data_IF_927795492128
#
_entry.id   IF_927795492128
#
_cell.length_a   1.000
_cell.length_b   1.000
_cell.length_c   1.000
_cell.angle_alpha   90.00
_cell.angle_beta   90.00
_cell.angle_gamma   90.00
#
_symmetry.space_group_name_H-M   'P 1'
#
loop_
_entity.id
_entity.type
_entity.pdbx_description
1 polymer ?
#
# COMPACT_ATOMS: atom_id res chain seq x y z
N UNK A 1 7.05 -17.49 28.53
CA UNK A 1 6.23 -16.85 27.56
C UNK A 1 7.25 -16.06 26.37
N UNK A 2 7.08 -16.43 25.10
CA UNK A 2 7.82 -15.19 24.06
C UNK A 2 7.41 -13.73 24.00
N UNK A 3 8.39 -12.92 24.66
CA UNK A 3 7.45 -11.90 24.32
C UNK A 3 7.36 -11.79 23.22
N UNK A 4 6.10 -11.30 22.69
CA UNK A 4 5.72 -10.79 21.23
C UNK A 4 6.56 -9.59 21.38
N UNK A 5 7.23 -9.34 20.30
CA UNK A 5 8.22 -8.06 19.88
C UNK A 5 7.17 -7.38 19.28
N UNK A 6 6.79 -5.93 20.36
CA UNK A 6 6.16 -4.73 19.75
C UNK A 6 6.67 -4.31 18.55
N UNK A 7 5.76 -3.70 17.81
CA UNK A 7 5.65 -3.00 16.05
C UNK A 7 7.36 -2.29 15.97
N UNK A 8 7.32 -1.84 17.46
CA UNK A 8 8.18 -0.33 17.54
C UNK A 8 9.64 -1.03 17.50
N UNK A 9 9.96 -2.02 18.09
CA UNK A 9 10.84 -2.80 18.51
C UNK A 9 11.90 -3.61 16.91
N UNK A 10 10.52 -4.04 15.67
CA UNK A 10 10.39 -4.55 14.83
C UNK A 10 10.96 -3.06 13.86
N UNK A 11 10.52 -1.58 13.96
CA UNK A 11 10.62 -0.59 13.27
C UNK A 11 11.99 0.10 13.15
N UNK A 12 12.26 -0.39 14.80
CA UNK A 12 14.07 0.34 14.92
C UNK A 12 14.62 -0.47 14.55
N UNK A 13 14.94 -1.86 14.25
CA UNK A 13 15.74 -3.13 13.86
C UNK A 13 15.27 -2.48 12.39
N UNK A 14 14.56 -2.64 11.40
CA UNK A 14 13.86 -2.17 10.03
C UNK A 14 14.76 -1.30 9.85
N UNK A 15 14.96 -0.30 10.84
CA UNK A 15 15.30 1.34 9.91
C UNK A 15 16.73 0.81 10.23
N UNK A 16 17.45 0.55 11.02
CA UNK A 16 19.06 0.48 11.34
C UNK A 16 19.14 -0.47 9.88
N UNK A 17 18.55 -1.83 9.76
CA UNK A 17 19.24 -2.61 8.57
C UNK A 17 19.08 -1.43 7.02
N UNK A 18 17.85 -0.88 6.67
CA UNK A 18 17.61 -0.12 5.91
C UNK A 18 19.30 0.68 5.71
N UNK A 19 19.37 1.58 6.47
CA UNK A 19 20.19 2.79 7.22
C UNK A 19 21.52 1.83 6.48
N UNK A 20 22.03 1.01 7.29
CA UNK A 20 23.46 0.57 7.04
C UNK A 20 23.16 -0.52 5.31
N UNK A 21 21.92 -0.40 4.49
CA UNK A 21 22.06 -1.28 3.30
C UNK A 21 21.94 0.09 2.24
N UNK A 22 21.13 1.42 2.51
CA UNK A 22 21.41 2.25 2.00
C UNK A 22 22.68 3.42 2.04
N UNK A 23 23.31 2.98 3.25
CA UNK A 23 25.06 3.50 2.91
C UNK A 23 25.85 2.47 2.16
N UNK A 24 25.79 0.92 2.12
CA UNK A 24 26.33 0.41 1.45
C UNK A 24 25.85 0.78 -0.15
N UNK A 25 24.77 0.64 -0.52
CA UNK A 25 24.54 1.06 -1.65
C UNK A 25 24.80 2.44 -2.36
N UNK A 26 25.21 3.43 -1.45
CA UNK A 26 25.99 4.64 -2.21
C UNK A 26 27.15 4.17 -2.27
N UNK A 27 27.66 3.50 -1.29
CA UNK A 27 29.11 3.57 -1.09
C UNK A 27 29.58 2.49 -2.72
N UNK A 28 28.66 1.15 -2.64
CA UNK A 28 29.15 0.48 -4.41
C UNK A 28 28.42 1.55 -5.35
N UNK A 29 28.00 2.45 -5.40
CA UNK A 29 27.55 3.14 -6.72
C UNK A 29 28.46 4.20 -6.75
N UNK A 30 29.14 4.83 -5.76
CA UNK A 30 30.49 5.65 -5.85
C UNK A 30 31.42 4.62 -6.49
N UNK A 31 31.98 3.71 -6.06
CA UNK A 31 32.81 2.69 -6.64
C UNK A 31 32.62 2.93 -8.23
N UNK A 32 31.49 1.78 -8.23
CA UNK A 32 31.04 1.47 -9.85
C UNK A 32 31.27 3.04 -10.28
N UNK A 33 30.62 4.31 -10.64
CA UNK A 33 31.30 5.66 -11.01
C UNK A 33 32.43 5.65 -11.20
N UNK A 34 33.23 5.32 -10.48
CA UNK A 34 35.16 5.36 -10.86
C UNK A 34 35.33 4.20 -11.89
N UNK A 35 35.03 2.93 -11.70
CA UNK A 35 35.66 2.40 -12.22
C UNK A 35 35.06 1.04 -13.85
N UNK A 36 33.47 1.56 -13.53
CA UNK A 36 32.67 1.04 -14.26
C UNK A 36 32.57 -0.71 -14.27
N UNK A 37 32.67 -1.84 -12.81
CA UNK A 37 32.99 -3.14 -13.16
C UNK A 37 31.37 -3.77 -12.93
N UNK A 38 31.60 -4.82 -13.49
CA UNK A 38 30.58 -5.45 -13.66
C UNK A 38 29.86 -5.88 -12.76
N UNK A 39 30.98 -6.95 -12.09
CA UNK A 39 30.74 -7.41 -10.55
C UNK A 39 30.23 -6.02 -9.24
N UNK A 40 30.48 -4.98 -9.22
CA UNK A 40 30.36 -4.17 -8.63
C UNK A 40 28.59 -3.57 -8.78
N UNK A 41 28.46 -3.94 -10.15
CA UNK A 41 27.12 -3.90 -11.20
C UNK A 41 26.30 -4.70 -10.27
N UNK A 42 26.54 -5.88 -10.38
CA UNK A 42 25.57 -7.14 -10.13
C UNK A 42 25.19 -6.75 -8.21
N UNK A 43 26.26 -6.55 -7.89
CA UNK A 43 26.23 -6.49 -6.30
C UNK A 43 25.28 -5.15 -5.70
N UNK A 44 25.23 -4.19 -6.57
CA UNK A 44 24.25 -2.53 -6.45
C UNK A 44 22.99 -3.31 -6.94
N UNK A 45 22.61 -4.08 -7.57
CA UNK A 45 21.52 -4.89 -7.96
C UNK A 45 21.04 -5.81 -6.47
N UNK A 46 21.90 -6.57 -6.01
CA UNK A 46 21.45 -7.54 -5.39
C UNK A 46 20.98 -6.37 -3.87
N UNK A 47 22.16 -5.65 -3.61
CA UNK A 47 21.56 -4.85 -1.98
C UNK A 47 20.29 -3.86 -2.45
N UNK A 48 20.03 -3.11 -4.13
CA UNK A 48 18.52 -2.79 -4.22
C UNK A 48 17.79 -3.84 -3.99
N UNK A 49 17.77 -5.36 -4.11
CA UNK A 49 16.56 -6.20 -4.11
C UNK A 49 16.42 -6.48 -2.68
N UNK A 50 17.38 -5.94 -1.91
CA UNK A 50 17.27 -6.77 -0.18
C UNK A 50 16.63 -5.82 0.06
N UNK A 51 16.99 -4.62 -0.04
CA UNK A 51 16.18 -2.85 0.28
C UNK A 51 15.05 -3.03 -0.02
N UNK A 52 14.37 -3.61 -1.22
CA UNK A 52 13.14 -3.72 -1.49
C UNK A 52 12.27 -4.35 -1.01
N UNK A 53 12.84 -5.67 -0.46
CA UNK A 53 12.82 -7.18 -0.30
C UNK A 53 11.91 -6.15 1.62
N UNK A 54 13.14 -5.56 2.07
CA UNK A 54 12.98 -5.13 3.46
C UNK A 54 11.84 -4.03 3.46
N UNK A 55 11.83 -3.15 2.88
CA UNK A 55 10.36 -2.60 2.30
C UNK A 55 9.53 -3.00 2.13
N UNK A 56 9.37 -3.77 1.55
CA UNK A 56 8.14 -4.98 1.42
C UNK A 56 7.44 -5.81 2.63
N UNK A 57 8.47 -6.21 3.19
CA UNK A 57 8.14 -6.64 4.65
C UNK A 57 7.61 -5.89 5.77
N UNK A 58 8.12 -4.72 5.78
CA UNK A 58 7.57 -3.46 7.06
C UNK A 58 6.42 -2.96 6.34
N UNK A 59 6.08 -2.70 5.11
CA UNK A 59 4.65 -2.83 5.07
C UNK A 59 3.87 -3.31 5.29
N UNK A 60 4.37 -4.68 4.75
CA UNK A 60 2.98 -5.98 5.42
C UNK A 60 2.74 -6.28 7.07
N UNK A 61 4.18 -5.49 7.96
CA UNK A 61 4.53 -5.53 8.84
C UNK A 61 3.41 -4.37 9.46
N UNK A 62 3.38 -3.43 8.86
CA UNK A 62 2.51 -1.96 9.22
C UNK A 62 0.70 -2.77 9.05
N UNK A 63 0.21 -3.88 8.27
CA UNK A 63 -1.00 -3.94 8.11
C UNK A 63 -0.99 -5.17 8.97
N UNK A 64 -0.36 -5.84 9.63
CA UNK A 64 -0.26 -6.80 10.67
C UNK A 64 -0.56 -6.33 11.93
N UNK A 65 -0.08 -5.02 12.08
CA UNK A 65 -0.02 -4.23 13.51
C UNK A 65 -0.91 -3.51 13.60
N UNK A 66 -1.71 -3.46 12.71
CA UNK A 66 -2.75 -1.99 12.73
C UNK A 66 -3.05 -1.40 14.31
N UNK A 67 -3.74 -2.29 14.88
CA UNK A 67 -4.39 -1.97 16.04
C UNK A 67 -2.88 -1.02 16.98
N UNK A 68 -1.83 -1.47 16.71
CA UNK A 68 -0.52 -1.23 17.54
C UNK A 68 -0.18 0.02 16.72
N UNK A 69 -0.51 -0.04 16.17
CA UNK A 69 -0.62 1.54 15.08
C UNK A 69 -1.22 2.67 15.57
N UNK A 70 -2.95 2.33 15.60
CA UNK A 70 -3.46 2.98 16.20
C UNK A 70 -3.21 3.54 17.33
N UNK A 71 -2.98 2.69 18.84
CA UNK A 71 -2.25 2.68 19.91
C UNK A 71 -1.58 3.69 20.00
N UNK A 72 0.06 3.55 19.30
CA UNK A 72 0.92 4.30 19.00
C UNK A 72 0.29 5.79 18.38
N UNK A 73 -0.26 6.03 17.44
CA UNK A 73 -0.61 7.34 17.20
C UNK A 73 -1.61 7.84 18.81
N UNK A 74 -2.52 7.30 19.04
CA UNK A 74 -3.11 7.76 20.28
C UNK A 74 -2.46 8.21 21.31
N UNK A 75 -1.38 7.49 21.74
CA UNK A 75 -0.92 7.67 22.95
C UNK A 75 0.48 7.95 23.30
N UNK A 76 1.59 7.79 22.25
CA UNK A 76 2.73 8.06 21.54
C UNK A 76 3.15 8.62 20.49
N UNK A 77 1.78 10.16 20.27
CA UNK A 77 2.18 10.81 18.85
C UNK A 77 3.66 11.04 18.35
N UNK A 78 4.62 11.14 19.56
CA UNK A 78 6.35 12.21 18.76
C UNK A 78 6.81 10.81 18.57
N UNK A 79 6.54 10.08 19.28
CA UNK A 79 7.74 8.75 19.09
C UNK A 79 7.15 8.16 17.87
N UNK A 80 5.77 8.04 17.09
CA UNK A 80 5.46 8.18 15.53
C UNK A 80 6.23 8.92 14.76
N UNK A 81 5.92 10.15 15.02
CA UNK A 81 6.87 11.09 14.51
C UNK A 81 8.48 10.79 14.40
N UNK A 82 8.96 10.61 15.63
CA UNK A 82 10.55 10.27 15.20
C UNK A 82 10.65 8.88 14.15
N UNK A 83 9.44 8.06 14.17
CA UNK A 83 9.79 6.79 12.62
C UNK A 83 9.31 7.53 11.60
N UNK A 84 8.62 8.97 11.59
CA UNK A 84 8.46 9.42 9.92
C UNK A 84 9.89 9.91 9.95
N UNK A 85 10.48 10.61 10.50
CA UNK A 85 11.81 11.55 10.25
C UNK A 85 12.68 10.22 9.70
N UNK A 86 12.89 9.55 10.54
CA UNK A 86 13.84 8.36 9.43
C UNK A 86 13.85 7.52 8.35
N UNK A 87 15.34 8.16 7.55
CA UNK A 87 15.15 7.39 6.10
C UNK A 87 14.70 6.03 6.02
N UNK A 88 14.32 5.68 4.88
CA UNK A 88 14.17 4.66 4.31
C UNK A 88 12.52 4.24 4.72
N UNK A 89 12.19 4.37 6.25
CA UNK A 89 11.01 3.55 6.57
C UNK A 89 10.10 4.89 6.65
N UNK A 90 10.52 5.98 6.93
CA UNK A 90 9.43 7.45 7.24
C UNK A 90 8.68 7.73 5.88
N UNK A 91 9.22 7.37 4.92
CA UNK A 91 8.07 7.40 4.01
C UNK A 91 6.88 5.99 3.61
N UNK A 92 7.62 5.30 3.88
CA UNK A 92 6.81 3.98 4.41
C UNK A 92 5.39 4.43 4.76
N UNK A 93 5.49 4.63 6.29
CA UNK A 93 5.11 5.36 7.49
C UNK A 93 4.04 6.54 6.80
N UNK A 94 4.62 7.46 6.50
CA UNK A 94 3.98 8.87 6.10
C UNK A 94 2.43 8.12 4.40
N UNK A 95 3.25 7.16 3.60
CA UNK A 95 2.42 6.98 2.60
C UNK A 95 1.04 5.76 2.82
N UNK A 96 1.34 5.08 4.46
CA UNK A 96 0.51 4.20 5.27
C UNK A 96 0.03 4.76 6.45
N UNK A 97 -0.24 6.62 6.83
CA UNK A 97 -0.64 7.11 7.88
C UNK A 97 -2.48 6.82 7.93
N UNK A 98 -3.24 7.11 6.75
CA UNK A 98 -4.51 5.70 6.78
C UNK A 98 -4.92 5.02 7.70
N UNK A 99 -3.70 4.23 7.83
CA UNK A 99 -4.07 2.95 8.64
C UNK A 99 -4.16 3.79 9.83
N UNK A 100 -3.90 4.16 10.66
CA UNK A 100 -3.69 4.88 11.59
C UNK A 100 -4.77 5.57 12.46
N UNK A 101 -5.74 5.75 11.15
CA UNK A 101 -7.00 6.37 11.90
C UNK A 101 -7.79 5.14 12.02
N UNK A 102 -8.55 5.59 12.84
CA UNK A 102 -9.79 5.38 13.46
C UNK A 102 -11.19 5.74 13.18
N UNK A 103 -11.72 5.40 11.63
CA UNK A 103 -13.11 6.39 11.43
C UNK A 103 -14.14 5.70 12.10
N UNK A 104 -14.81 6.16 12.58
CA UNK A 104 -16.62 5.89 13.00
C UNK A 104 -17.16 5.15 12.02
N UNK A 105 -17.39 4.00 12.25
CA UNK A 105 -18.19 3.27 11.63
C UNK A 105 -19.09 3.77 10.89
N UNK A 106 -19.75 4.02 9.46
CA UNK A 106 -20.52 4.86 8.82
C UNK A 106 -21.94 4.31 8.52
N UNK A 107 -22.88 4.52 8.52
CA UNK A 107 -23.95 3.68 7.40
C UNK A 107 -23.32 3.03 6.33
N UNK A 108 -23.79 2.10 5.34
CA UNK A 108 -23.34 2.17 4.16
C UNK A 108 -23.95 3.09 3.29
N UNK A 109 -25.80 3.52 3.48
CA UNK A 109 -25.70 5.00 2.87
C UNK A 109 -24.64 6.15 2.98
N UNK A 110 -24.81 6.62 4.34
CA UNK A 110 -23.58 7.59 4.60
C UNK A 110 -22.25 6.99 3.53
N UNK A 111 -21.45 5.71 3.92
CA UNK A 111 -20.36 5.86 3.24
C UNK A 111 -20.41 5.87 1.93
N UNK A 112 -21.46 4.89 1.06
CA UNK A 112 -22.19 5.28 -0.27
C UNK A 112 -22.03 7.04 -0.59
N UNK A 113 -22.70 8.04 -0.30
CA UNK A 113 -22.55 8.71 -0.45
C UNK A 113 -21.43 9.74 -0.64
N UNK A 114 -20.74 9.90 0.49
CA UNK A 114 -19.13 10.22 0.49
C UNK A 114 -18.29 9.26 -0.49
N UNK A 115 -18.27 8.04 -0.48
CA UNK A 115 -17.78 7.83 -1.64
C UNK A 115 -17.89 8.39 -2.96
N UNK A 116 -19.40 8.75 -3.14
CA UNK A 116 -19.78 9.08 -4.41
C UNK A 116 -19.17 10.88 -4.67
N UNK A 117 -19.08 11.48 -3.87
CA UNK A 117 -18.57 12.57 -3.53
C UNK A 117 -17.33 12.48 -3.74
N UNK A 118 -16.05 11.49 -3.07
CA UNK A 118 -14.82 11.60 -3.24
C UNK A 118 -14.42 10.99 -5.31
N UNK A 119 -15.28 9.89 -5.59
CA UNK A 119 -15.26 10.00 -6.92
C UNK A 119 -15.35 11.04 -7.99
N UNK A 120 -16.41 12.13 -7.63
CA UNK A 120 -16.68 13.20 -8.06
C UNK A 120 -15.28 13.90 -8.43
N UNK A 121 -14.87 14.17 -7.16
CA UNK A 121 -13.78 15.28 -6.70
C UNK A 121 -12.54 14.61 -7.86
N UNK A 122 -12.39 13.53 -7.25
CA UNK A 122 -11.12 12.73 -8.14
C UNK A 122 -11.42 12.66 -9.81
N UNK A 123 -12.60 12.80 -9.89
CA UNK A 123 -12.90 12.86 -11.69
C UNK A 123 -12.24 14.49 -11.75
N UNK A 124 -12.80 15.55 -11.31
CA UNK A 124 -12.36 16.64 -11.42
C UNK A 124 -10.84 16.39 -11.35
N UNK A 125 -10.21 16.52 -9.97
CA UNK A 125 -8.72 16.34 -10.30
C UNK A 125 -7.88 15.43 -11.65
N UNK A 126 -8.37 14.61 -12.34
CA UNK A 126 -8.06 14.13 -13.34
C UNK A 126 -7.86 14.83 -14.59
N UNK A 127 -9.33 15.25 -14.54
CA UNK A 127 -9.94 16.25 -15.38
C UNK A 127 -8.87 17.42 -15.83
N UNK A 128 -8.80 17.98 -14.73
CA UNK A 128 -7.80 19.31 -14.54
C UNK A 128 -6.43 18.63 -14.96
N UNK A 129 -5.78 17.53 -14.41
CA UNK A 129 -4.42 17.05 -14.91
C UNK A 129 -4.05 17.00 -16.52
N UNK A 130 -5.51 16.46 -16.82
CA UNK A 130 -5.13 16.23 -18.24
C UNK A 130 -5.00 17.96 -18.77
N UNK A 131 -6.03 18.39 -18.45
CA UNK A 131 -6.01 19.78 -19.00
C UNK A 131 -4.84 20.53 -19.00
N UNK A 132 -4.41 20.78 -17.76
CA UNK A 132 -2.38 20.99 -17.28
C UNK A 132 -1.47 20.60 -18.05
N UNK A 133 -1.42 18.90 -18.71
CA UNK A 133 -0.50 18.31 -19.87
C UNK A 133 -0.46 19.26 -20.46
N UNK A 134 -1.80 19.92 -21.50
CA UNK A 134 -1.56 20.53 -22.63
C UNK A 134 -1.19 21.94 -22.49
N UNK A 135 -1.04 22.31 -21.50
CA UNK A 135 -1.07 24.20 -20.80
C UNK A 135 0.25 24.38 -21.23
N UNK A 136 0.90 25.86 -21.62
CA UNK A 136 2.16 25.90 -21.69
C UNK A 136 2.08 27.53 -21.18
N UNK A 137 2.96 27.54 -20.13
CA UNK A 137 3.13 28.83 -19.28
C UNK A 137 2.22 28.54 -17.89
N UNK A 138 2.26 30.00 -17.07
CA UNK A 138 1.29 30.28 -15.95
C UNK A 138 0.26 30.03 -16.21
N UNK A 139 -0.79 29.52 -15.28
CA UNK A 139 -2.17 29.11 -14.91
C UNK A 139 -2.75 29.97 -13.76
N UNK A 140 -3.88 30.69 -14.77
CA UNK A 140 -4.96 31.90 -13.46
C UNK A 140 -5.33 31.03 -12.22
N UNK A 141 -4.93 30.60 -10.95
CA UNK A 141 -5.84 29.76 -9.85
C UNK A 141 -7.36 29.97 -10.14
N UNK A 142 -7.73 30.98 -10.32
CA UNK A 142 -9.18 31.52 -10.36
C UNK A 142 -9.88 30.98 -11.38
N UNK A 143 -9.44 30.91 -12.74
CA UNK A 143 -10.19 30.57 -13.73
C UNK A 143 -9.83 28.77 -13.27
N UNK A 144 -8.78 28.37 -13.38
CA UNK A 144 -9.23 27.26 -12.93
C UNK A 144 -9.67 26.64 -12.08
N UNK A 145 -9.89 27.06 -10.48
CA UNK A 145 -10.60 26.68 -9.66
C UNK A 145 -12.22 27.24 -10.45
N UNK A 146 -12.99 27.95 -10.99
CA UNK A 146 -14.08 28.22 -11.62
C UNK A 146 -14.33 26.66 -12.05
N UNK A 147 -13.65 26.39 -13.19
CA UNK A 147 -13.55 24.88 -13.98
C UNK A 147 -13.76 23.84 -13.20
N UNK A 148 -12.72 23.65 -11.89
CA UNK A 148 -12.71 22.60 -11.20
C UNK A 148 -13.18 22.82 -9.86
N UNK A 149 -13.75 23.27 -9.14
CA UNK A 149 -14.55 23.45 -7.39
C UNK A 149 -13.56 23.24 -6.95
N UNK A 150 -13.07 21.73 -6.74
CA UNK A 150 -11.93 21.05 -5.70
C UNK A 150 -11.04 21.71 -5.63
N UNK A 151 -10.38 22.70 -6.92
CA UNK A 151 -8.88 23.27 -6.80
C UNK A 151 -9.61 24.82 -6.15
N UNK A 152 -10.72 25.09 -6.34
CA UNK A 152 -10.86 26.50 -5.23
C UNK A 152 -10.40 26.55 -4.20
N UNK A 153 -9.70 27.60 -3.90
CA UNK A 153 -8.47 27.81 -2.78
C UNK A 153 -7.39 27.37 -2.73
N UNK A 154 -7.50 26.10 -3.38
CA UNK A 154 -6.28 25.17 -3.19
C UNK A 154 -4.87 26.02 -4.08
N UNK A 155 -5.10 26.67 -5.28
CA UNK A 155 -4.58 27.04 -6.41
C UNK A 155 -4.20 28.83 -5.78
N UNK A 156 -3.66 30.12 -5.55
CA UNK A 156 -3.78 31.16 -5.08
C UNK A 156 -3.40 31.86 -6.16
N UNK A 157 -3.48 32.82 -7.35
CA UNK A 157 -2.95 33.72 -7.89
C UNK A 157 -2.67 32.98 -9.35
N UNK A 158 -1.57 33.36 -9.49
CA UNK A 158 -1.17 32.73 -11.57
C UNK A 158 0.50 31.92 -10.61
N UNK A 159 0.13 30.51 -11.12
CA UNK A 159 1.29 29.59 -10.88
C UNK A 159 1.52 28.91 -12.03
N UNK A 160 2.86 28.35 -12.03
CA UNK A 160 3.90 27.36 -12.61
C UNK A 160 2.90 25.99 -12.72
N UNK A 161 2.81 25.70 -14.46
CA UNK A 161 1.85 23.98 -14.35
C UNK A 161 2.74 23.15 -13.46
N UNK A 162 3.89 22.91 -13.61
CA UNK A 162 4.69 21.88 -12.42
C UNK A 162 4.43 22.21 -11.17
N UNK A 163 3.91 23.29 -10.21
CA UNK A 163 3.70 23.70 -9.13
C UNK A 163 2.09 23.09 -8.90
N UNK A 164 1.24 23.59 -9.88
CA UNK A 164 -0.22 23.35 -10.14
C UNK A 164 -0.18 21.91 -10.06
N UNK A 165 0.14 21.06 -11.10
CA UNK A 165 0.55 19.63 -11.28
C UNK A 165 0.49 18.73 -9.64
N UNK A 166 1.85 19.32 -9.37
CA UNK A 166 2.34 18.83 -7.63
C UNK A 166 0.86 19.18 -6.73
N UNK A 167 0.34 20.17 -6.21
CA UNK A 167 -1.09 20.76 -6.00
C UNK A 167 -1.71 19.62 -5.81
N UNK A 168 -2.25 19.58 -7.02
CA UNK A 168 -3.58 17.98 -8.01
C UNK A 168 -2.98 16.86 -7.65
N UNK A 169 -1.85 16.57 -7.57
CA UNK A 169 -1.27 15.39 -7.43
C UNK A 169 -1.29 14.92 -5.55
N UNK A 170 -1.17 16.03 -4.94
CA UNK A 170 -0.97 16.15 -3.59
C UNK A 170 -2.67 16.14 -3.07
N UNK A 171 -3.44 16.67 -3.41
CA UNK A 171 -5.18 16.44 -3.26
C UNK A 171 -5.49 14.77 -3.88
N UNK A 172 -5.19 14.71 -4.89
CA UNK A 172 -5.74 13.22 -5.56
C UNK A 172 -5.05 11.95 -4.57
N UNK A 173 -3.89 12.40 -3.81
CA UNK A 173 -3.55 11.65 -3.33
C UNK A 173 -3.98 11.48 -1.45
N UNK A 174 -4.57 12.70 -1.51
CA UNK A 174 -5.21 12.95 0.30
C UNK A 174 -6.87 12.26 -0.23
N UNK A 175 -7.83 11.89 -1.07
CA UNK A 175 -8.95 11.94 -1.49
C UNK A 175 -9.08 10.39 -1.64
N UNK A 176 -7.78 10.09 -2.36
CA UNK A 176 -7.70 8.39 -2.68
C UNK A 176 -7.58 7.76 -0.86
N UNK A 177 -6.74 8.01 0.24
CA UNK A 177 -6.70 7.46 1.17
C UNK A 177 -8.14 7.77 2.26
N UNK A 178 -8.17 9.26 1.63
CA UNK A 178 -10.05 9.38 2.44
C UNK A 178 -11.06 8.35 1.81
N UNK A 179 -11.30 7.82 1.00
CA UNK A 179 -11.65 7.00 0.07
C UNK A 179 -11.82 6.08 1.05
N UNK A 180 -10.24 4.95 1.26
CA UNK A 180 -10.23 4.07 1.55
C UNK A 180 -10.12 3.63 3.24
N UNK A 181 -9.88 5.17 3.74
CA UNK A 181 -10.44 5.08 5.23
C UNK A 181 -11.73 4.63 5.51
N UNK A 182 -12.84 5.50 4.49
CA UNK A 182 -14.21 4.91 4.38
C UNK A 182 -14.64 3.65 4.23
N UNK A 183 -13.83 3.27 3.24
CA UNK A 183 -14.46 1.61 2.67
C UNK A 183 -13.79 0.37 3.90
N UNK A 184 -12.69 1.43 4.50
CA UNK A 184 -12.18 0.31 5.63
C UNK A 184 -12.87 0.21 7.01
N UNK A 185 -13.55 1.52 7.05
CA UNK A 185 -14.88 1.32 8.26
C UNK A 185 -16.01 0.96 7.95
N UNK A 186 -16.37 0.56 6.57
CA UNK A 186 -17.65 0.75 6.02
C UNK A 186 -18.44 -0.95 5.50
N UNK A 187 -19.54 -1.37 5.42
CA UNK A 187 -20.23 -2.67 5.03
C UNK A 187 -19.56 -2.55 3.59
N UNK A 188 -19.61 -1.53 3.01
CA UNK A 188 -18.80 -1.56 1.03
C UNK A 188 -17.48 -2.20 0.92
N UNK A 189 -16.77 -2.67 1.73
CA UNK A 189 -15.60 -3.29 1.81
C UNK A 189 -16.08 -4.11 1.16
N UNK A 190 -16.45 -5.12 1.57
CA UNK A 190 -17.14 -6.45 0.99
C UNK A 190 -17.77 -6.32 -0.59
N UNK A 191 -18.07 -5.19 -1.24
CA UNK A 191 -18.24 -5.38 -2.98
C UNK A 191 -17.21 -5.06 -3.12
N UNK A 192 -16.22 -3.72 -2.58
CA UNK A 192 -14.83 -4.01 -2.94
C UNK A 192 -13.50 -5.39 -3.04
N UNK A 193 -13.85 -6.48 -2.07
CA UNK A 193 -13.50 -7.63 -2.06
C UNK A 193 -14.47 -8.77 -3.24
N UNK A 194 -15.64 -8.87 -3.32
CA UNK A 194 -15.87 -9.63 -4.27
C UNK A 194 -15.59 -9.20 -5.63
N UNK A 195 -15.49 -7.99 -6.04
CA UNK A 195 -14.68 -7.55 -7.15
C UNK A 195 -13.10 -8.01 -7.58
N UNK A 196 -12.57 -7.90 -6.31
CA UNK A 196 -10.82 -8.21 -6.45
C UNK A 196 -11.22 -9.86 -6.29
N UNK A 197 -11.48 -10.50 -5.99
CA UNK A 197 -12.00 -11.94 -6.34
C UNK A 197 -12.16 -11.95 -7.69
N UNK A 198 -13.33 -11.57 -8.22
CA UNK A 198 -13.57 -11.76 -9.78
C UNK A 198 -12.58 -11.61 -11.01
N UNK A 199 -12.00 -10.20 -10.47
CA UNK A 199 -11.02 -9.97 -11.10
C UNK A 199 -9.08 -11.39 -10.71
N UNK A 200 -9.40 -12.10 -9.50
CA UNK A 200 -8.39 -12.50 -9.71
C UNK A 200 -8.89 -13.75 -10.37
N UNK A 201 -9.82 -14.45 -10.18
CA UNK A 201 -10.33 -15.15 -11.17
C UNK A 201 -10.06 -15.20 -12.61
N UNK A 202 -10.32 -13.98 -13.37
CA UNK A 202 -9.76 -13.67 -14.87
C UNK A 202 -8.63 -13.77 -14.83
N UNK A 203 -7.81 -13.17 -14.23
CA UNK A 203 -5.75 -13.12 -14.20
C UNK A 203 -5.67 -14.37 -13.94
N UNK A 204 -6.17 -15.73 -13.05
CA UNK A 204 -5.80 -17.23 -13.14
C UNK A 204 -5.74 -17.87 -14.30
N UNK A 205 -7.31 -17.34 -14.83
CA UNK A 205 -7.48 -17.83 -16.07
C UNK A 205 -6.50 -17.58 -17.38
N UNK A 206 -5.96 -16.16 -16.95
CA UNK A 206 -4.83 -15.61 -18.28
C UNK A 206 -3.45 -15.96 -17.47
N UNK A 207 -3.02 -16.53 -16.56
CA UNK A 207 -1.87 -16.89 -16.09
C UNK A 207 -1.51 -18.35 -16.51
N UNK A 208 -3.21 -19.41 -16.50
CA UNK A 208 -2.65 -20.95 -16.75
C UNK A 208 -2.30 -20.19 -17.70
N UNK A 209 -3.21 -19.84 -18.96
CA UNK A 209 -3.31 -19.33 -20.51
C UNK A 209 -1.36 -19.27 -20.88
N UNK A 210 -1.00 -18.29 -20.16
CA UNK A 210 0.13 -17.94 -20.23
C UNK A 210 1.36 -19.09 -19.68
N UNK A 211 1.25 -19.78 -19.08
CA UNK A 211 1.68 -21.04 -18.75
C UNK A 211 1.89 -21.71 -19.15
N UNK A 212 0.65 -22.19 -20.05
CA UNK A 212 0.73 -23.23 -21.23
C UNK A 212 1.82 -22.79 -22.18
N UNK A 213 1.81 -21.45 -22.74
CA UNK A 213 2.15 -20.75 -23.91
C UNK A 213 4.02 -21.53 -23.17
N UNK A 214 4.04 -20.78 -21.95
CA UNK A 214 5.61 -20.78 -22.13
C UNK A 214 6.25 -22.64 -22.14
N UNK A 215 5.00 -23.27 -21.19
CA UNK A 215 5.39 -24.85 -21.77
C UNK A 215 5.78 -25.12 -22.48
N UNK A 216 5.05 -24.50 -24.20
CA UNK A 216 5.20 -24.94 -25.23
C UNK A 216 6.13 -24.75 -25.80
N UNK A 217 7.15 -23.21 -25.58
CA UNK A 217 8.18 -22.54 -25.83
C UNK A 217 9.41 -23.16 -25.32
N UNK A 218 9.45 -23.58 -24.23
CA UNK A 218 10.68 -23.91 -23.04
C UNK A 218 11.70 -25.02 -24.08
N UNK A 219 12.73 -24.65 -23.76
CA UNK A 219 13.60 -25.62 -24.08
C UNK A 219 14.52 -25.16 -25.60
N UNK A 220 13.87 -24.36 -26.47
CA UNK A 220 14.06 -23.60 -27.83
C UNK A 220 15.32 -22.68 -27.86
N UNK A 221 15.70 -21.99 -26.86
CA UNK A 221 16.09 -21.05 -26.81
C UNK A 221 16.16 -19.58 -27.12
N UNK A 222 14.94 -19.91 -27.78
CA UNK A 222 14.37 -18.74 -28.96
C UNK A 222 14.17 -17.45 -28.23
N UNK A 223 13.66 -16.29 -28.74
CA UNK A 223 12.82 -15.04 -28.67
C UNK A 223 11.49 -15.22 -28.14
N UNK A 224 10.98 -16.64 -28.81
CA UNK A 224 9.66 -16.89 -28.16
C UNK A 224 9.84 -17.23 -27.16
N UNK A 225 10.40 -18.01 -26.47
CA UNK A 225 10.80 -18.21 -24.98
C UNK A 225 10.74 -17.04 -24.40
N UNK A 226 11.68 -16.50 -24.56
CA UNK A 226 12.24 -15.27 -23.53
C UNK A 226 10.59 -14.28 -23.45
N UNK A 227 10.06 -14.45 -24.73
CA UNK A 227 9.00 -13.42 -24.92
C UNK A 227 7.98 -14.08 -23.67
N UNK A 228 7.55 -15.61 -24.20
CA UNK A 228 6.50 -16.14 -23.01
C UNK A 228 6.72 -16.08 -21.60
N UNK A 229 8.16 -16.32 -21.38
CA UNK A 229 8.77 -16.32 -20.23
C UNK A 229 8.51 -14.91 -19.47
N UNK A 230 8.47 -14.00 -19.65
CA UNK A 230 8.18 -12.11 -19.53
C UNK A 230 6.71 -12.44 -19.31
N UNK A 231 6.14 -12.53 -20.70
CA UNK A 231 4.83 -12.80 -20.42
C UNK A 231 4.00 -13.41 -19.22
N UNK A 232 4.41 -14.89 -19.18
CA UNK A 232 4.21 -15.16 -17.83
C UNK A 232 4.70 -14.40 -16.54
N UNK A 233 5.36 -14.15 -16.13
CA UNK A 233 6.52 -13.27 -15.28
C UNK A 233 5.34 -11.66 -15.11
N UNK A 234 4.53 -11.14 -16.16
CA UNK A 234 3.75 -10.14 -16.21
C UNK A 234 2.33 -10.46 -15.81
N UNK A 235 2.12 -11.68 -15.80
CA UNK A 235 0.67 -12.37 -15.48
C UNK A 235 0.88 -13.10 -13.88
N UNK A 236 2.11 -13.61 -13.43
CA UNK A 236 1.97 -13.93 -11.73
C UNK A 236 2.02 -12.53 -11.09
N UNK A 237 2.67 -11.41 -11.74
CA UNK A 237 3.20 -10.03 -10.84
C UNK A 237 1.69 -9.24 -10.96
N UNK A 238 0.54 -9.66 -11.94
CA UNK A 238 -0.77 -9.36 -11.16
C UNK A 238 -1.38 -9.78 -10.67
N UNK A 239 -1.32 -11.42 -10.73
CA UNK A 239 -2.44 -11.79 -9.67
C UNK A 239 -1.51 -11.84 -8.37
N UNK A 240 -0.09 -11.34 -7.94
CA UNK A 240 0.31 -11.25 -6.51
C UNK A 240 0.33 -9.70 -6.37
N UNK A 241 0.04 -9.07 -7.22
CA UNK A 241 -0.57 -7.41 -7.06
C UNK A 241 -2.10 -7.72 -6.43
N UNK A 242 -3.38 -8.29 -7.19
CA UNK A 242 -4.31 -8.66 -6.19
C UNK A 242 -4.78 -9.03 -5.30
N UNK A 243 -3.97 -10.38 -5.07
CA UNK A 243 -3.45 -11.15 -3.45
C UNK A 243 -3.16 -10.00 -2.28
N UNK A 244 -2.06 -9.78 -2.72
CA UNK A 244 -1.57 -8.10 -1.48
C UNK A 244 -2.49 -7.54 -1.12
N UNK A 245 -3.56 -6.77 -2.34
CA UNK A 245 -4.82 -6.09 -2.29
C UNK A 245 -5.66 -6.32 -1.24
N UNK A 246 -6.08 -7.63 -1.73
CA UNK A 246 -7.20 -8.21 -0.60
C UNK A 246 -6.48 -8.90 0.35
N UNK A 247 -5.31 -9.17 0.82
CA UNK A 247 -4.86 -9.35 1.73
C UNK A 247 -4.79 -8.54 3.09
N UNK A 248 -4.26 -7.13 2.45
CA UNK A 248 -4.10 -5.95 3.05
C UNK A 248 -5.27 -5.83 3.62
N UNK A 249 -6.21 -5.65 2.76
CA UNK A 249 -7.75 -5.00 2.96
C UNK A 249 -8.32 -6.07 4.56
N UNK A 250 -8.21 -7.27 4.45
CA UNK A 250 -8.33 -8.13 5.61
C UNK A 250 -7.37 -8.50 6.62
N UNK A 251 -6.56 -7.85 6.98
CA UNK A 251 -5.15 -7.27 7.88
C UNK A 251 -5.68 -6.30 8.66
N UNK A 252 -6.51 -5.22 7.70
CA UNK A 252 -6.86 -3.96 8.42
C UNK A 252 -8.19 -4.43 9.04
N UNK A 253 -9.49 -5.65 8.75
CA UNK A 253 -10.29 -5.90 9.31
C UNK A 253 -10.29 -7.24 10.26
N UNK A 254 -9.70 -7.28 11.27
CA UNK A 254 -9.80 -8.38 11.95
C UNK A 254 -11.16 -9.03 12.42
N UNK A 255 -12.19 -8.06 12.56
CA UNK A 255 -13.79 -8.19 12.44
C UNK A 255 -14.03 -9.00 11.64
N UNK A 256 -13.83 -8.40 10.16
CA UNK A 256 -14.35 -9.06 9.03
C UNK A 256 -13.95 -10.62 8.85
N UNK A 257 -11.77 -10.48 9.05
CA UNK A 257 -11.75 -11.80 8.90
C UNK A 257 -12.19 -12.84 9.96
N UNK A 258 -12.73 -12.41 11.38
CA UNK A 258 -13.28 -13.39 12.14
C UNK A 258 -14.36 -13.95 12.05
N UNK A 259 -15.35 -12.89 11.53
CA UNK A 259 -16.78 -13.17 10.99
C UNK A 259 -16.48 -14.69 9.77
N UNK A 260 -15.89 -14.03 8.60
CA UNK A 260 -15.40 -15.28 7.53
C UNK A 260 -15.13 -16.48 8.08
N UNK A 261 -14.01 -16.15 8.74
CA UNK A 261 -13.30 -17.81 10.06
C UNK A 261 -14.61 -18.68 10.82
N UNK A 262 -15.57 -17.89 11.01
CA UNK A 262 -16.86 -18.64 11.92
C UNK A 262 -17.80 -18.61 10.76
N UNK A 263 -17.66 -18.28 9.76
CA UNK A 263 -19.55 -18.48 9.12
C UNK A 263 -19.00 -19.63 8.10
N UNK A 264 -18.71 -20.82 8.42
CA UNK A 264 -18.55 -22.13 7.80
C UNK A 264 -19.71 -22.81 8.66
N UNK A 265 -20.78 -23.34 9.23
CA UNK A 265 -21.91 -23.93 9.80
C UNK A 265 -21.94 -25.53 9.13
N UNK A 266 -21.69 -26.53 9.66
CA UNK A 266 -21.95 -28.03 9.31
C UNK A 266 -22.78 -28.07 8.41
N UNK A 267 -23.88 -27.37 7.79
CA UNK A 267 -24.63 -27.73 6.37
C UNK A 267 -23.72 -26.93 5.13
N UNK A 268 -22.33 -26.15 5.18
CA UNK A 268 -22.01 -25.54 4.13
C UNK A 268 -21.09 -26.36 3.72
N UNK A 269 -21.25 -26.66 2.20
CA UNK A 269 -20.58 -27.94 1.41
C UNK A 269 -19.32 -27.16 0.99
N UNK A 270 -19.28 -25.84 0.66
CA UNK A 270 -17.99 -25.84 -0.12
C UNK A 270 -17.65 -24.06 0.36
N UNK A 271 -16.46 -23.83 0.88
CA UNK A 271 -15.93 -22.67 1.12
C UNK A 271 -15.48 -21.40 0.11
N UNK A 272 -16.10 -20.55 0.24
CA UNK A 272 -15.85 -19.26 -0.62
C UNK A 272 -14.13 -18.99 -0.86
N UNK A 273 -13.76 -18.64 -1.86
CA UNK A 273 -12.35 -18.20 -2.18
C UNK A 273 -12.00 -17.09 -1.46
N UNK A 274 -12.92 -16.14 0.05
CA UNK A 274 -12.62 -15.33 0.48
C UNK A 274 -11.95 -15.75 1.83
N UNK A 275 -13.11 -16.98 1.81
CA UNK A 275 -12.65 -17.31 3.62
C UNK A 275 -11.68 -18.31 3.36
N UNK A 276 -11.03 -19.03 2.39
CA UNK A 276 -10.11 -19.18 1.95
C UNK A 276 -8.47 -18.67 2.37
N UNK A 277 -9.04 -17.46 1.74
CA UNK A 277 -7.99 -16.47 2.20
C UNK A 277 -8.01 -16.05 3.32
N UNK A 278 -8.98 -15.95 3.98
CA UNK A 278 -9.27 -15.33 5.48
C UNK A 278 -8.67 -16.19 6.33
N UNK A 279 -8.97 -17.54 6.36
CA UNK A 279 -7.89 -18.70 6.99
C UNK A 279 -6.66 -18.46 6.95
N UNK A 280 -6.23 -18.07 6.08
CA UNK A 280 -4.67 -18.40 6.19
C UNK A 280 -3.95 -16.80 7.07
N UNK A 281 -5.18 -16.02 7.10
CA UNK A 281 -4.81 -14.57 8.02
C UNK A 281 -4.30 -14.47 9.24
N UNK A 282 -3.38 -14.16 9.87
CA UNK A 282 -3.45 -14.45 10.94
C UNK A 282 -3.99 -12.97 11.70
N UNK A 283 -4.70 -13.55 12.69
CA UNK A 283 -6.06 -12.20 13.61
C UNK A 283 -4.95 -11.94 14.76
N UNK A 284 -4.40 -10.76 14.64
CA UNK A 284 -3.58 -9.64 15.94
C UNK A 284 -4.31 -9.03 16.07
N UNK A 285 -4.60 -9.59 17.38
CA UNK A 285 -5.88 -8.62 18.42
C UNK A 285 -4.87 -7.89 19.36
N UNK A 286 -4.74 -6.96 19.49
CA UNK A 286 -3.78 -6.32 21.02
C UNK A 286 -4.72 -5.69 21.89
N UNK A 287 -4.89 -6.15 23.00
CA UNK A 287 -5.20 -5.38 24.32
C UNK A 287 -4.47 -4.28 24.69
N UNK A 288 -5.45 -3.26 24.59
CA UNK A 288 -4.77 -1.86 25.17
C UNK A 288 -4.22 -1.63 26.08
N UNK A 289 -4.68 -2.63 27.35
CA UNK A 289 -4.31 -2.06 28.49
C UNK A 289 -3.04 -2.91 28.95
N UNK A 290 -2.77 -4.33 28.38
CA UNK A 290 -1.50 -5.29 28.27
C UNK A 290 -0.39 -4.48 27.40
N UNK A 291 -0.77 -4.07 26.54
CA UNK A 291 -0.06 -3.00 25.12
C UNK A 291 0.79 -2.12 26.37
N UNK A 292 -0.18 -0.58 26.40
CA UNK A 292 0.06 0.12 27.38
C UNK A 292 1.06 -0.29 28.53
N UNK A 293 1.18 -1.12 29.43
CA UNK A 293 2.02 -1.36 30.38
C UNK A 293 3.29 -2.07 29.30
N UNK A 294 3.28 -2.68 28.34
CA UNK A 294 4.45 -2.85 27.50
C UNK A 294 5.04 -1.58 27.42
N UNK A 295 4.40 -0.83 26.16
CA UNK A 295 4.89 0.20 25.76
C UNK A 295 5.55 1.27 27.00
N UNK A 296 4.91 1.00 28.31
CA UNK A 296 5.49 2.53 29.16
C UNK A 296 7.13 1.61 29.68
N UNK A 297 6.83 0.44 29.74
CA UNK A 297 8.14 -0.13 30.23
C UNK A 297 9.05 -0.14 29.21
N UNK A 298 8.89 -0.38 28.36
CA UNK A 298 10.06 0.28 26.96
C UNK A 298 10.59 1.82 26.96
N UNK A 299 9.05 2.53 26.99
CA UNK A 299 9.65 3.64 27.02
C UNK A 299 10.54 4.73 28.23
N UNK A 300 10.11 3.49 29.41
CA UNK A 300 10.83 4.24 30.72
C UNK A 300 12.34 3.43 30.80
N UNK A 301 12.66 2.45 30.36
CA UNK A 301 13.86 1.60 29.88
C UNK A 301 15.21 2.42 28.92
#
# INVERSE_FOLDING_TARGET
>A
MSEEELLIDYLEKAAEYLSERERKLRELTKQYNEIYDKQLKEEIEEVRREIQRKRAEIVERLYENVDELRHLKKYFPELLEVFKEYEGIGKMIRKKSFLFENAKPLSEREAAEKISMIIAERRQLRDAKKFLEKWTGTINGKQLGATYPILKDAIKGDVEKEEAMEIINGMNRERRKAGWLILLNSPLINGVLQRLIERKKILEFVLAEKQKKYEEAKGRGTAAEYNAKKALEDAENKVNKINRMIKHILLTNPDLVSALKKGGGWLKTKESQLEKIAREIPIKRVREKTWLELMRKRVSS
#
